data_IF_563938509795
#
_entry.id   IF_563938509795
#
_cell.length_a   1.000
_cell.length_b   1.000
_cell.length_c   1.000
_cell.angle_alpha   90.00
_cell.angle_beta   90.00
_cell.angle_gamma   90.00
#
_symmetry.space_group_name_H-M   'P 1'
#
loop_
_entity.id
_entity.type
_entity.pdbx_description
1 polymer ?
#
# COMPACT_ATOMS: atom_id res chain seq x y z
N UNK A 1 -35.33 -23.03 15.96
CA UNK A 1 -36.11 -21.54 16.98
C UNK A 1 -34.45 -21.82 17.25
N UNK A 2 -34.04 -20.33 17.26
CA UNK A 2 -33.20 -19.31 18.03
C UNK A 2 -31.73 -20.19 18.25
N UNK A 3 -30.96 -19.82 17.66
CA UNK A 3 -29.59 -18.86 17.52
C UNK A 3 -28.91 -18.75 19.32
N UNK A 4 -27.19 -19.15 18.47
CA UNK A 4 -26.27 -18.81 18.98
C UNK A 4 -24.92 -18.85 18.27
N UNK A 5 -24.62 -17.60 17.30
CA UNK A 5 -23.25 -17.01 16.70
C UNK A 5 -22.54 -16.09 18.39
N UNK A 6 -21.54 -15.25 17.92
CA UNK A 6 -20.59 -15.89 17.25
C UNK A 6 -18.72 -16.36 17.84
N UNK A 7 -17.61 -15.88 17.13
CA UNK A 7 -16.28 -15.67 17.29
C UNK A 7 -15.71 -17.03 16.61
N UNK A 8 -15.00 -17.21 15.19
CA UNK A 8 -14.34 -17.49 14.93
C UNK A 8 -13.30 -16.64 14.40
N UNK A 9 -12.38 -15.84 14.93
CA UNK A 9 -11.04 -15.34 14.37
C UNK A 9 -10.35 -16.60 13.05
N UNK A 10 -10.39 -16.42 11.81
CA UNK A 10 -9.76 -17.19 10.83
C UNK A 10 -7.94 -16.05 10.91
N UNK A 11 -7.35 -16.90 12.16
CA UNK A 11 -6.10 -16.68 11.66
C UNK A 11 -5.05 -16.98 10.49
N UNK A 12 -5.01 -16.43 9.60
CA UNK A 12 -4.01 -16.92 8.26
C UNK A 12 -2.16 -17.31 8.47
N UNK A 13 -2.30 -18.58 8.46
CA UNK A 13 -1.01 -18.60 8.45
C UNK A 13 -0.24 -18.43 7.70
N UNK A 14 0.64 -17.45 7.90
CA UNK A 14 2.66 -17.70 7.14
C UNK A 14 3.27 -18.83 7.18
N UNK A 15 3.31 -19.87 6.15
CA UNK A 15 4.57 -20.64 6.03
C UNK A 15 5.87 -20.23 6.12
N UNK A 16 6.69 -20.24 7.18
CA UNK A 16 7.95 -19.30 6.70
C UNK A 16 9.04 -20.45 6.48
N UNK A 17 9.49 -21.05 5.25
CA UNK A 17 10.27 -21.87 5.22
C UNK A 17 12.08 -21.19 5.05
N UNK A 18 12.41 -22.04 5.99
CA UNK A 18 13.81 -21.96 6.43
C UNK A 18 14.57 -22.51 5.62
N UNK A 19 15.40 -22.17 4.33
CA UNK A 19 16.61 -23.03 4.23
C UNK A 19 17.78 -22.85 4.66
N UNK A 20 18.31 -23.84 5.42
CA UNK A 20 19.82 -23.75 6.03
C UNK A 20 20.29 -24.13 4.70
N UNK A 21 21.09 -23.58 3.82
CA UNK A 21 21.98 -23.71 2.82
C UNK A 21 23.68 -23.10 2.85
N UNK A 22 24.75 -23.65 3.66
CA UNK A 22 25.81 -23.01 3.60
C UNK A 22 26.41 -22.02 2.45
N UNK A 23 26.92 -21.14 2.54
CA UNK A 23 27.07 -20.28 1.01
C UNK A 23 28.72 -21.10 0.74
N UNK A 24 29.45 -21.06 0.04
CA UNK A 24 31.00 -20.90 -0.38
C UNK A 24 30.39 -19.56 -1.65
N UNK A 25 31.55 -19.06 -1.51
CA UNK A 25 31.64 -18.15 -2.66
C UNK A 25 31.90 -19.04 -4.15
N UNK A 26 31.32 -18.70 -4.92
CA UNK A 26 31.56 -19.05 -6.79
C UNK A 26 31.34 -17.31 -7.13
N UNK A 27 32.60 -17.25 -8.33
CA UNK A 27 32.97 -16.07 -8.79
C UNK A 27 31.87 -14.89 -9.58
N UNK A 28 31.73 -13.93 -9.66
CA UNK A 28 30.99 -13.19 -10.32
C UNK A 28 30.92 -13.22 -11.82
N UNK A 29 29.82 -14.20 -12.23
CA UNK A 29 29.66 -14.18 -14.02
C UNK A 29 28.26 -13.24 -14.08
N UNK A 30 28.85 -12.27 -15.47
CA UNK A 30 27.35 -11.83 -16.04
C UNK A 30 26.47 -12.49 -16.73
N UNK A 31 25.45 -12.25 -16.22
CA UNK A 31 24.39 -13.02 -16.32
C UNK A 31 22.98 -12.94 -15.33
N UNK A 32 22.61 -12.19 -14.69
CA UNK A 32 22.04 -11.84 -13.63
C UNK A 32 20.35 -11.79 -13.63
N UNK A 33 19.95 -12.70 -14.99
CA UNK A 33 18.66 -13.27 -15.22
C UNK A 33 18.42 -13.94 -16.23
N UNK A 34 18.29 -14.76 -14.93
CA UNK A 34 17.69 -16.12 -15.55
C UNK A 34 15.99 -16.36 -15.69
N UNK A 35 15.93 -16.08 -16.90
CA UNK A 35 14.18 -16.27 -17.03
C UNK A 35 13.93 -17.31 -15.91
N UNK A 36 12.49 -16.63 -15.51
CA UNK A 36 12.02 -18.02 -14.45
C UNK A 36 11.32 -18.88 -15.80
N UNK A 37 12.07 -19.84 -15.32
CA UNK A 37 11.63 -21.32 -16.13
C UNK A 37 10.05 -21.51 -15.71
N UNK A 38 8.92 -21.08 -16.34
CA UNK A 38 7.78 -21.16 -15.73
C UNK A 38 7.53 -23.08 -15.61
N UNK A 39 7.31 -23.69 -14.93
CA UNK A 39 7.30 -25.51 -14.94
C UNK A 39 5.78 -25.56 -15.29
N UNK A 40 6.38 -26.64 -16.48
CA UNK A 40 5.12 -27.02 -17.65
C UNK A 40 4.55 -28.18 -16.43
N UNK A 41 3.38 -27.65 -15.42
CA UNK A 41 2.62 -28.80 -14.81
C UNK A 41 1.77 -27.75 -13.68
N UNK A 42 1.77 -26.56 -13.98
CA UNK A 42 1.08 -25.55 -12.63
C UNK A 42 1.16 -24.57 -13.73
N UNK A 43 0.18 -24.63 -14.78
CA UNK A 43 -0.50 -23.76 -15.85
C UNK A 43 -2.29 -24.53 -15.55
N UNK A 44 -2.59 -24.24 -14.53
CA UNK A 44 -4.36 -24.66 -14.57
C UNK A 44 -4.62 -22.73 -14.73
N UNK A 45 -4.23 -21.69 -15.56
CA UNK A 45 -4.52 -20.64 -15.91
C UNK A 45 -5.79 -21.07 -16.16
N UNK A 46 -7.37 -20.72 -15.60
CA UNK A 46 -8.54 -20.76 -15.98
C UNK A 46 -8.37 -20.01 -17.56
N UNK A 47 -8.40 -20.26 -18.66
CA UNK A 47 -8.85 -20.47 -19.58
C UNK A 47 -9.89 -20.36 -20.17
N UNK A 48 -10.85 -18.72 -19.46
CA UNK A 48 -11.96 -19.07 -19.81
C UNK A 48 -12.19 -17.09 -20.00
N UNK A 49 -13.74 -16.39 -20.56
CA UNK A 49 -13.36 -15.62 -20.93
C UNK A 49 -14.50 -14.31 -20.16
N UNK A 50 -14.01 -13.58 -19.37
CA UNK A 50 -14.21 -12.68 -18.46
C UNK A 50 -15.17 -11.53 -19.02
N UNK A 51 -16.24 -11.39 -18.25
CA UNK A 51 -17.47 -10.69 -19.05
C UNK A 51 -16.89 -9.40 -19.74
N UNK A 52 -17.73 -9.07 -20.64
CA UNK A 52 -17.49 -8.08 -21.15
C UNK A 52 -17.37 -6.74 -20.61
N UNK A 53 -16.20 -5.82 -20.20
CA UNK A 53 -16.50 -4.63 -19.38
C UNK A 53 -15.34 -5.26 -18.03
N UNK A 54 -14.73 -6.30 -18.07
CA UNK A 54 -13.97 -6.68 -17.07
C UNK A 54 -12.99 -5.67 -16.56
N UNK A 55 -12.90 -5.21 -15.01
CA UNK A 55 -11.41 -4.64 -14.83
C UNK A 55 -10.68 -5.16 -14.52
N UNK A 56 -9.49 -4.80 -14.73
CA UNK A 56 -7.47 -5.01 -14.90
C UNK A 56 -7.42 -4.13 -14.25
N UNK A 57 -7.11 -4.05 -12.77
CA UNK A 57 -6.04 -3.11 -11.53
C UNK A 57 -5.09 -3.95 -11.35
N UNK A 58 -4.25 -3.13 -10.06
CA UNK A 58 -3.44 -2.67 -9.31
C UNK A 58 -4.03 -2.06 -8.51
N UNK A 59 -3.78 -2.48 -6.72
CA UNK A 59 -3.91 -1.62 -5.92
C UNK A 59 -2.84 -1.82 -5.05
N UNK A 60 -2.84 -0.26 -4.19
CA UNK A 60 -1.69 -0.17 -2.99
C UNK A 60 -2.23 0.33 -1.53
N UNK A 61 -1.39 0.82 -1.28
CA UNK A 61 -2.33 1.87 0.41
C UNK A 61 -0.92 2.48 0.25
N UNK A 62 -1.80 4.07 0.91
CA UNK A 62 -0.59 5.00 1.27
C UNK A 62 0.46 4.56 1.84
N UNK A 63 0.22 4.15 2.90
CA UNK A 63 1.46 4.13 4.25
C UNK A 63 2.41 2.94 3.78
N UNK A 64 1.96 2.08 3.05
CA UNK A 64 2.65 1.04 2.52
C UNK A 64 3.71 1.43 1.40
N UNK A 65 3.39 2.03 0.30
CA UNK A 65 4.45 2.64 -0.65
C UNK A 65 4.98 4.14 -1.12
N UNK A 66 4.34 4.71 0.05
CA UNK A 66 4.32 6.16 -0.67
C UNK A 66 5.98 6.71 0.36
N UNK A 67 5.87 6.51 1.56
CA UNK A 67 7.08 6.61 2.19
C UNK A 67 7.43 8.54 2.27
N UNK A 68 8.25 9.32 2.13
CA UNK A 68 8.43 10.79 2.64
C UNK A 68 7.49 10.97 3.40
N UNK A 69 7.34 9.97 4.77
CA UNK A 69 6.54 10.52 5.83
C UNK A 69 6.65 11.46 6.71
N UNK A 70 7.49 12.23 6.72
CA UNK A 70 7.27 13.44 7.23
C UNK A 70 8.19 14.59 6.44
N UNK A 71 7.63 14.73 5.29
CA UNK A 71 7.97 15.43 4.28
C UNK A 71 7.11 16.55 3.51
N UNK A 72 6.84 18.13 3.46
CA UNK A 72 5.72 18.44 2.64
C UNK A 72 5.10 18.71 3.93
N UNK A 73 5.16 18.78 4.48
CA UNK A 73 4.24 19.30 5.70
C UNK A 73 3.03 18.02 6.29
N UNK A 74 3.29 16.66 5.68
CA UNK A 74 3.11 15.53 6.68
C UNK A 74 2.95 15.20 8.03
N UNK A 75 1.66 14.49 8.40
CA UNK A 75 1.76 14.65 9.79
C UNK A 75 2.10 13.29 10.16
N UNK A 76 2.21 12.57 11.58
CA UNK A 76 2.50 11.26 11.63
C UNK A 76 0.87 10.52 11.92
N UNK A 77 0.97 9.18 11.15
CA UNK A 77 -0.22 8.71 11.41
C UNK A 77 0.00 7.50 12.55
N UNK A 78 -0.90 6.71 13.12
CA UNK A 78 -0.90 6.06 14.18
C UNK A 78 0.14 4.49 13.87
N UNK A 79 0.25 4.59 12.47
CA UNK A 79 1.24 3.72 11.94
C UNK A 79 2.95 4.03 12.34
N UNK A 80 2.98 5.22 11.90
CA UNK A 80 4.11 5.74 11.96
C UNK A 80 4.81 5.36 13.68
N UNK A 81 3.82 5.55 14.41
CA UNK A 81 3.81 5.76 15.88
C UNK A 81 4.17 3.65 16.66
N UNK A 82 3.12 3.28 15.58
CA UNK A 82 3.35 1.98 16.02
C UNK A 82 4.90 1.33 15.33
N UNK A 83 5.01 1.47 14.58
CA UNK A 83 6.26 0.65 13.59
C UNK A 83 7.13 1.28 13.91
N UNK A 84 7.98 2.34 15.13
CA UNK A 84 8.63 2.96 15.69
C UNK A 84 9.07 2.52 16.87
N UNK A 85 8.22 1.79 17.47
CA UNK A 85 8.51 0.60 18.69
C UNK A 85 8.95 -0.67 18.33
N UNK A 86 10.42 -1.00 19.30
CA UNK A 86 10.79 -1.85 19.03
C UNK A 86 10.23 -3.13 18.99
N UNK A 87 10.36 -4.25 18.29
CA UNK A 87 9.54 -5.40 18.22
C UNK A 87 8.03 -5.48 17.66
N UNK A 88 7.38 -4.26 17.13
CA UNK A 88 6.13 -4.29 16.93
C UNK A 88 5.93 -4.82 15.39
N UNK A 89 7.21 -4.80 15.02
CA UNK A 89 6.85 -5.04 13.27
C UNK A 89 7.97 -5.85 13.23
N UNK A 90 8.02 -6.80 12.51
CA UNK A 90 9.26 -7.51 11.87
C UNK A 90 10.32 -6.83 11.46
N UNK A 91 11.35 -7.63 11.77
CA UNK A 91 12.81 -6.82 11.46
C UNK A 91 12.79 -5.30 11.74
N UNK A 92 11.97 -4.76 12.98
CA UNK A 92 11.54 -3.17 13.14
C UNK A 92 11.63 -2.22 11.52
N UNK A 93 11.05 -2.86 10.86
CA UNK A 93 10.88 -2.28 9.62
C UNK A 93 9.50 -1.18 9.58
N UNK A 94 9.85 0.20 8.78
CA UNK A 94 8.71 1.43 9.08
C UNK A 94 8.50 1.44 7.78
N UNK A 95 7.12 2.51 7.75
CA UNK A 95 7.05 3.04 6.18
C UNK A 95 7.98 4.73 5.99
N UNK A 96 8.76 4.82 6.90
CA UNK A 96 9.61 6.08 6.49
C UNK A 96 10.09 6.53 4.96
N UNK A 97 10.47 5.22 4.49
CA UNK A 97 10.78 5.26 2.85
C UNK A 97 9.92 4.63 2.22
N UNK A 98 9.42 3.48 2.39
CA UNK A 98 8.56 2.14 2.09
C UNK A 98 9.51 1.92 0.27
N UNK A 99 8.01 2.13 -1.00
CA UNK A 99 8.68 2.46 -1.81
C UNK A 99 8.99 2.92 -2.53
N UNK A 100 9.16 4.50 -1.61
CA UNK A 100 9.22 6.05 -2.25
C UNK A 100 8.38 6.61 -3.49
N UNK A 101 7.04 5.94 -3.62
CA UNK A 101 6.14 6.00 -4.57
C UNK A 101 5.49 7.37 -4.44
N UNK A 102 6.17 8.10 -3.14
CA UNK A 102 6.00 9.49 -3.08
C UNK A 102 6.83 10.62 -4.35
N UNK A 103 8.11 10.14 -4.50
CA UNK A 103 8.87 10.82 -5.29
C UNK A 103 8.66 9.68 -6.69
N UNK A 104 8.01 9.02 -7.12
CA UNK A 104 8.49 7.93 -8.13
C UNK A 104 7.13 7.70 -8.51
N UNK A 105 6.10 8.22 -8.46
CA UNK A 105 4.91 8.01 -9.08
C UNK A 105 4.75 8.43 -10.12
N UNK A 106 5.60 8.88 -10.62
CA UNK A 106 5.22 8.81 -12.52
C UNK A 106 5.91 7.43 -12.81
N UNK A 107 7.50 6.90 -12.11
CA UNK A 107 7.83 5.66 -12.60
C UNK A 107 6.49 4.63 -12.21
N UNK A 108 6.13 4.72 -11.35
CA UNK A 108 5.25 3.72 -10.90
C UNK A 108 3.72 3.37 -12.00
N UNK A 109 3.55 4.41 -12.23
CA UNK A 109 1.99 4.98 -13.22
C UNK A 109 2.68 4.27 -14.78
N UNK A 110 3.88 4.67 -15.09
CA UNK A 110 4.43 3.97 -16.24
C UNK A 110 4.52 2.29 -16.14
N UNK A 111 5.34 1.75 -15.26
CA UNK A 111 4.98 0.33 -14.56
C UNK A 111 3.55 -0.18 -15.19
N UNK A 112 2.39 0.83 -14.59
CA UNK A 112 1.32 0.19 -14.19
C UNK A 112 0.47 0.15 -15.75
N UNK A 113 1.34 0.90 -16.92
CA UNK A 113 1.09 1.05 -18.18
C UNK A 113 1.34 -0.10 -19.20
N UNK A 114 3.11 -0.39 -18.40
CA UNK A 114 3.44 -1.63 -18.80
C UNK A 114 2.87 -3.03 -18.54
N UNK A 115 2.23 -2.60 -17.28
CA UNK A 115 1.22 -4.05 -16.75
C UNK A 115 0.26 -4.41 -17.78
N UNK A 116 -0.43 -3.44 -18.44
CA UNK A 116 -1.29 -2.97 -19.01
C UNK A 116 -2.54 -3.29 -18.02
N UNK A 117 -2.29 -3.15 -17.51
CA UNK A 117 -3.93 -2.49 -16.40
C UNK A 117 -4.40 -1.37 -16.64
N UNK A 118 -5.84 -0.98 -16.44
CA UNK A 118 -6.37 -0.06 -16.82
C UNK A 118 -7.06 0.79 -15.52
N UNK A 119 -6.90 -0.08 -14.31
CA UNK A 119 -7.77 0.88 -13.08
C UNK A 119 -6.34 0.54 -12.18
N UNK A 120 -6.08 1.94 -11.51
CA UNK A 120 -5.49 1.75 -10.40
C UNK A 120 -5.92 2.26 -9.24
N UNK A 121 -6.68 1.16 -7.99
CA UNK A 121 -6.69 1.78 -6.84
C UNK A 121 -5.70 2.02 -6.23
N UNK A 122 -5.69 3.04 -4.89
CA UNK A 122 -5.11 3.86 -3.93
C UNK A 122 -5.48 4.09 -2.73
N UNK A 123 -4.67 4.34 -1.98
CA UNK A 123 -5.41 5.32 -1.21
C UNK A 123 -4.89 6.73 -0.55
N UNK A 124 -5.19 7.27 -0.55
CA UNK A 124 -5.68 8.78 0.41
C UNK A 124 -4.63 9.02 1.56
N UNK A 125 -3.55 9.25 2.05
CA UNK A 125 -3.22 9.52 3.62
C UNK A 125 -3.69 10.89 3.83
N UNK A 126 -4.33 10.15 4.89
CA UNK A 126 -5.18 11.21 5.79
C UNK A 126 -4.29 12.06 6.51
N UNK A 127 -3.29 11.95 7.12
CA UNK A 127 -2.12 12.82 7.58
C UNK A 127 -1.20 13.30 6.74
N UNK A 128 -1.39 12.85 5.50
CA UNK A 128 -0.63 14.26 4.03
C UNK A 128 -1.52 15.18 4.06
N UNK A 129 -2.76 14.83 3.97
CA UNK A 129 -3.66 15.98 3.37
C UNK A 129 -4.35 16.78 4.56
N UNK A 130 -4.61 16.19 5.61
CA UNK A 130 -4.85 16.71 6.50
C UNK A 130 -4.02 16.39 7.88
N UNK A 131 -2.89 17.01 8.28
CA UNK A 131 -1.87 16.93 9.25
C UNK A 131 -2.41 16.21 10.71
N UNK A 132 -3.34 17.04 11.07
CA UNK A 132 -4.18 16.90 12.75
C UNK A 132 -4.93 16.10 12.69
N UNK A 133 -5.65 15.54 11.19
CA UNK A 133 -6.62 15.24 11.31
C UNK A 133 -8.48 15.85 11.21
N UNK A 134 -8.13 17.22 10.91
CA UNK A 134 -9.38 18.12 10.86
C UNK A 134 -9.31 18.95 9.75
N UNK A 135 -10.26 19.54 9.53
CA UNK A 135 -10.40 20.53 8.20
C UNK A 135 -9.98 22.24 9.07
N UNK A 136 -9.03 22.33 9.71
CA UNK A 136 -8.62 23.31 10.40
C UNK A 136 -7.72 23.73 9.49
N UNK A 137 -6.41 22.92 9.16
CA UNK A 137 -5.31 22.99 8.17
C UNK A 137 -5.51 22.12 7.16
N UNK A 138 -5.49 22.54 6.26
CA UNK A 138 -5.23 21.73 4.86
C UNK A 138 -4.00 21.64 3.91
N UNK A 139 -2.86 20.60 4.24
CA UNK A 139 -1.77 20.61 3.83
C UNK A 139 -1.72 20.74 2.31
N UNK A 140 -1.22 21.64 1.39
CA UNK A 140 -1.92 22.09 -0.29
C UNK A 140 -0.59 20.92 -0.85
N UNK A 141 0.63 20.85 -0.46
CA UNK A 141 1.61 20.00 -0.78
C UNK A 141 0.89 18.58 -0.99
N UNK A 142 0.16 17.98 0.10
CA UNK A 142 -0.17 16.65 0.07
C UNK A 142 -1.42 16.71 -0.78
N UNK A 143 -2.00 17.67 -0.73
CA UNK A 143 -3.14 17.72 -2.17
C UNK A 143 -2.85 17.56 -3.51
N UNK A 144 -1.68 18.50 -3.99
CA UNK A 144 -0.90 18.86 -4.65
C UNK A 144 -0.33 17.16 -5.19
N UNK A 145 0.56 16.57 -4.67
CA UNK A 145 0.69 14.81 -4.69
C UNK A 145 -0.07 14.37 -5.09
N UNK A 146 -1.41 14.20 -4.50
CA UNK A 146 -2.78 13.65 -4.72
C UNK A 146 -3.48 13.46 -6.05
N UNK A 147 -3.05 15.11 -6.74
CA UNK A 147 -3.98 15.92 -7.80
C UNK A 147 -2.67 15.22 -8.93
N UNK A 148 -1.48 15.59 -9.02
CA UNK A 148 -0.26 15.25 -9.58
C UNK A 148 -0.66 13.64 -10.15
N UNK A 149 -0.74 12.52 -9.23
CA UNK A 149 -1.07 11.36 -8.98
C UNK A 149 -1.89 10.98 -10.25
N UNK A 150 -3.74 11.45 -9.77
CA UNK A 150 -4.55 11.54 -10.45
C UNK A 150 -4.39 11.86 -11.89
N UNK A 151 -3.75 13.00 -12.08
CA UNK A 151 -3.84 13.69 -13.53
C UNK A 151 -2.43 12.35 -14.24
N UNK A 152 -1.28 12.10 -13.59
CA UNK A 152 -0.23 11.26 -14.16
C UNK A 152 -0.84 9.45 -14.71
N UNK A 153 -2.21 9.56 -13.85
CA UNK A 153 -2.63 8.15 -14.19
C UNK A 153 -3.67 8.70 -15.29
N UNK A 154 -4.62 9.28 -15.68
CA UNK A 154 -5.68 9.39 -16.35
C UNK A 154 -4.67 10.28 -17.75
N UNK A 155 -3.55 10.58 -17.72
CA UNK A 155 -2.34 10.83 -18.96
C UNK A 155 -2.74 9.82 -19.17
N UNK A 156 -2.34 8.59 -19.14
CA UNK A 156 -1.95 7.21 -19.31
C UNK A 156 -2.79 6.03 -19.94
N UNK A 157 -4.08 6.79 -19.37
CA UNK A 157 -5.76 6.01 -19.84
C UNK A 157 -5.46 4.67 -18.42
N UNK A 158 -5.50 5.28 -17.28
CA UNK A 158 -5.14 4.44 -16.03
C UNK A 158 -6.76 5.20 -15.56
N UNK A 159 -7.66 4.27 -15.26
CA UNK A 159 -8.82 4.99 -14.03
C UNK A 159 -8.44 4.74 -12.92
N UNK A 160 -8.56 6.04 -12.08
CA UNK A 160 -7.87 6.34 -10.61
C UNK A 160 -9.15 5.40 -9.58
N UNK A 161 -8.70 4.64 -8.73
CA UNK A 161 -10.33 4.02 -7.70
C UNK A 161 -9.58 5.16 -6.01
N UNK A 162 -10.24 6.03 -5.88
CA UNK A 162 -9.54 6.07 -4.39
C UNK A 162 -10.02 5.44 -2.91
N UNK A 163 -9.48 4.99 -2.02
CA UNK A 163 -9.98 4.76 -1.22
C UNK A 163 -9.26 5.83 -0.40
N UNK A 164 -10.48 6.43 0.59
CA UNK A 164 -9.98 7.75 1.79
C UNK A 164 -9.86 7.37 2.84
N UNK A 165 -9.77 5.92 3.29
CA UNK A 165 -8.97 5.54 4.67
C UNK A 165 -8.18 4.33 4.68
N UNK A 166 -7.14 4.08 4.94
CA UNK A 166 -6.41 2.34 4.68
C UNK A 166 -5.22 2.96 5.88
N UNK A 167 -5.82 3.03 7.15
CA UNK A 167 -5.42 2.14 8.68
C UNK A 167 -4.77 3.58 8.93
N UNK A 168 -3.92 4.71 8.11
CA UNK A 168 -2.87 5.48 8.91
C UNK A 168 -3.50 6.83 9.17
N UNK A 169 -4.51 6.57 10.23
CA UNK A 169 -5.02 7.30 11.14
C UNK A 169 -3.81 8.65 11.46
N UNK A 170 -4.36 9.63 11.64
CA UNK A 170 -3.26 11.09 11.83
C UNK A 170 -3.28 10.57 13.47
N UNK A 171 -2.27 10.49 13.85
CA UNK A 171 -1.69 10.53 15.46
C UNK A 171 -2.35 11.52 16.20
N UNK A 172 -2.43 12.48 15.96
CA UNK A 172 -3.31 13.49 16.68
C UNK A 172 -5.49 13.68 16.76
N UNK A 173 -5.77 12.47 15.93
CA UNK A 173 -7.25 12.23 15.86
C UNK A 173 -6.95 10.77 17.31
N UNK A 174 -5.77 9.82 17.05
CA UNK A 174 -5.64 8.91 18.07
C UNK A 174 -5.17 9.55 19.25
N UNK A 175 -4.70 10.20 19.46
CA UNK A 175 -4.54 11.04 20.87
C UNK A 175 -5.72 11.29 22.02
N UNK A 176 -6.66 11.80 20.99
CA UNK A 176 -7.97 12.30 21.36
C UNK A 176 -9.51 10.68 21.11
N UNK A 177 -8.87 9.88 21.22
CA UNK A 177 -9.66 9.03 21.85
C UNK A 177 -9.92 8.37 19.93
N UNK A 178 -9.18 8.60 18.82
CA UNK A 178 -9.17 7.74 17.54
C UNK A 178 -11.13 7.41 17.57
N UNK A 179 -10.83 6.24 17.04
CA UNK A 179 -12.20 5.55 16.61
C UNK A 179 -13.18 5.20 17.63
N UNK A 180 -12.53 5.48 18.77
CA UNK A 180 -13.68 5.21 20.13
C UNK A 180 -13.97 6.61 20.24
N UNK A 181 -13.73 7.84 19.94
CA UNK A 181 -14.37 9.00 19.96
C UNK A 181 -15.19 9.05 18.68
N UNK A 182 -16.66 9.78 18.95
CA UNK A 182 -17.45 10.24 18.31
C UNK A 182 -16.88 11.00 17.16
N UNK A 183 -16.12 12.03 17.61
CA UNK A 183 -15.72 13.24 16.97
C UNK A 183 -15.14 13.23 16.06
N UNK A 184 -14.64 11.90 15.61
CA UNK A 184 -14.03 11.57 14.46
C UNK A 184 -14.68 11.04 13.16
N UNK A 185 -16.55 11.42 13.56
CA UNK A 185 -17.35 11.35 12.04
C UNK A 185 -17.40 12.67 11.41
N UNK A 186 -17.36 13.60 12.17
CA UNK A 186 -17.16 15.45 11.58
C UNK A 186 -16.02 15.38 10.59
#
# INVERSE_FOLDING_TARGET
>A
MLLKLPYQWAVTLMTVLTFTGVLSPAPVAAGIYEEPQLQEGDQDFLYDTFPDGFVWGAATAAYQVEGAWNEDGKGPSIWDVYSSQPGKVDNDDTGRVACDSYHKYKEDVQLLKKLGVNHYRFSISWPRVMPDGTNSYINQAGLDYYHNLINELLNNNIEPMVTLYHWDLPEALERRGGWLNSDIVE
#
